data_IF_205813035932
#
_entry.id   IF_205813035932
#
_cell.length_a   1.000
_cell.length_b   1.000
_cell.length_c   1.000
_cell.angle_alpha   90.00
_cell.angle_beta   90.00
_cell.angle_gamma   90.00
#
_symmetry.space_group_name_H-M   'P 1'
#
loop_
_entity.id
_entity.type
_entity.pdbx_description
1 polymer ?
#
# COMPACT_ATOMS: atom_id res chain seq x y z
N UNK A 1 -9.83 14.90 11.80
CA UNK A 1 -8.91 13.54 10.99
C UNK A 1 -9.96 13.22 10.16
N UNK A 2 -10.21 13.26 8.80
CA UNK A 2 -10.94 12.87 8.00
C UNK A 2 -10.51 11.23 7.56
N UNK A 3 -10.96 10.15 7.01
CA UNK A 3 -10.54 9.08 6.63
C UNK A 3 -11.25 8.50 5.46
N UNK A 4 -10.48 8.44 4.37
CA UNK A 4 -11.74 7.69 3.12
C UNK A 4 -11.08 6.31 3.20
N UNK A 5 -12.19 5.34 2.55
CA UNK A 5 -12.22 3.97 2.16
C UNK A 5 -11.78 3.46 3.87
N UNK A 6 -12.49 4.11 4.60
CA UNK A 6 -12.66 3.49 6.26
C UNK A 6 -12.80 2.04 6.38
N UNK A 7 -13.97 1.40 5.66
CA UNK A 7 -14.20 -0.31 5.69
C UNK A 7 -12.84 -0.84 4.84
N UNK A 8 -11.99 -0.38 3.95
CA UNK A 8 -11.03 -1.22 3.58
C UNK A 8 -9.87 -1.96 4.05
N UNK A 9 -8.80 -2.28 3.64
CA UNK A 9 -8.04 -3.06 4.47
C UNK A 9 -7.00 -2.17 5.34
N UNK A 10 -6.64 -1.13 4.88
CA UNK A 10 -5.33 -0.04 5.64
C UNK A 10 -6.65 0.78 6.09
N UNK A 11 -7.35 1.24 5.18
CA UNK A 11 -8.57 2.53 5.96
C UNK A 11 -9.00 1.81 7.46
N UNK A 12 -9.40 0.62 7.44
CA UNK A 12 -9.81 0.37 8.78
C UNK A 12 -9.27 -0.17 9.55
N UNK A 13 -8.04 0.12 9.65
CA UNK A 13 -7.06 0.22 10.45
C UNK A 13 -6.29 1.05 10.88
N UNK A 14 -6.29 2.33 10.11
CA UNK A 14 -6.00 4.00 10.66
C UNK A 14 -7.37 4.09 10.94
N UNK A 15 -8.34 4.13 11.10
CA UNK A 15 -10.11 4.62 11.36
C UNK A 15 -9.73 3.93 13.03
N UNK A 16 -9.50 2.34 13.25
CA UNK A 16 -9.45 1.84 14.53
C UNK A 16 -8.12 2.46 15.34
N UNK A 17 -6.88 2.89 14.68
CA UNK A 17 -5.58 2.94 15.51
C UNK A 17 -5.41 4.48 16.01
N UNK A 18 -6.39 6.05 15.09
CA UNK A 18 -6.22 7.01 15.36
C UNK A 18 -7.70 7.47 16.21
N UNK A 19 -9.03 6.44 16.51
CA UNK A 19 -9.88 6.82 17.34
C UNK A 19 -9.41 6.88 18.56
N UNK A 20 -9.73 8.02 19.84
CA UNK A 20 -9.55 8.31 20.52
C UNK A 20 -8.34 9.01 20.71
N UNK A 21 -7.63 9.25 19.66
CA UNK A 21 -6.15 10.07 19.65
C UNK A 21 -6.42 11.67 18.82
N UNK A 22 -7.95 11.33 17.74
CA UNK A 22 -7.79 12.80 17.06
C UNK A 22 -9.71 12.03 17.28
N UNK A 23 -10.33 13.48 16.32
CA UNK A 23 -11.47 13.34 16.33
C UNK A 23 -11.61 12.41 14.87
N UNK A 24 -11.82 11.44 15.28
CA UNK A 24 -11.76 10.67 13.11
C UNK A 24 -13.64 10.61 12.74
N UNK A 25 -13.30 11.11 11.53
CA UNK A 25 -14.57 10.85 10.81
C UNK A 25 -14.20 9.53 9.20
N UNK A 26 -14.74 8.33 9.99
CA UNK A 26 -14.54 7.72 9.01
C UNK A 26 -15.15 7.66 7.73
N UNK A 27 -14.99 7.24 6.50
CA UNK A 27 -15.82 7.49 5.70
C UNK A 27 -15.55 6.20 4.78
N UNK A 28 -16.70 5.14 4.33
CA UNK A 28 -16.31 4.30 3.24
C UNK A 28 -17.37 4.40 2.10
N UNK A 29 -17.80 3.55 1.18
CA UNK A 29 -17.81 4.07 -0.22
C UNK A 29 -19.77 4.28 -0.26
N UNK A 30 -20.34 3.41 0.99
CA UNK A 30 -21.65 4.10 1.25
C UNK A 30 -21.99 5.49 1.34
N UNK A 31 -21.01 6.02 2.34
CA UNK A 31 -21.11 7.76 2.74
C UNK A 31 -20.80 8.64 1.87
N UNK A 32 -19.88 8.01 1.35
CA UNK A 32 -19.46 9.17 -0.20
C UNK A 32 -18.57 8.18 -1.00
N UNK A 33 -19.45 8.56 -2.30
CA UNK A 33 -18.62 8.08 -3.47
C UNK A 33 -17.24 9.16 -4.21
N UNK A 34 -16.34 8.79 -4.09
CA UNK A 34 -15.11 9.53 -4.74
C UNK A 34 -15.02 9.93 -6.04
N UNK A 35 -15.70 9.32 -6.62
CA UNK A 35 -16.12 9.57 -8.40
C UNK A 35 -17.22 11.22 -8.52
N UNK A 36 -17.92 11.32 -7.23
CA UNK A 36 -18.64 12.02 -7.77
C UNK A 36 -17.82 12.91 -6.64
N UNK A 37 -17.29 14.31 -7.50
CA UNK A 37 -16.91 15.67 -6.88
C UNK A 37 -17.78 16.55 -6.30
N UNK A 38 -19.99 16.56 -6.34
CA UNK A 38 -20.37 17.30 -5.84
C UNK A 38 -20.38 16.67 -3.98
N UNK A 39 -20.62 15.05 -4.06
CA UNK A 39 -20.56 14.32 -3.04
C UNK A 39 -19.37 14.14 -2.09
N UNK A 40 -18.23 14.61 -2.45
CA UNK A 40 -16.84 14.60 -1.67
C UNK A 40 -16.99 16.04 -1.72
N UNK A 41 -17.09 17.43 -2.17
CA UNK A 41 -17.41 19.13 -1.66
C UNK A 41 -18.36 18.64 -0.62
N UNK A 42 -19.36 18.65 -0.49
CA UNK A 42 -20.19 18.41 0.27
C UNK A 42 -20.11 17.80 1.83
N UNK A 43 -19.49 16.33 1.61
CA UNK A 43 -18.97 16.17 2.79
C UNK A 43 -17.70 17.01 3.30
N UNK A 44 -16.91 17.21 2.83
CA UNK A 44 -15.59 18.60 3.02
C UNK A 44 -16.03 19.69 3.61
N UNK A 45 -16.81 20.19 3.03
CA UNK A 45 -17.21 21.71 3.39
C UNK A 45 -18.12 21.15 4.41
N UNK A 46 -18.96 20.49 4.98
CA UNK A 46 -19.68 19.64 6.27
C UNK A 46 -18.59 19.63 7.44
N UNK A 47 -17.63 18.70 7.30
CA UNK A 47 -16.79 18.54 8.37
C UNK A 47 -15.41 19.49 8.43
N UNK A 48 -15.07 19.97 7.06
CA UNK A 48 -13.88 20.85 6.90
C UNK A 48 -12.86 19.88 7.49
N UNK A 49 -11.83 19.04 7.60
CA UNK A 49 -10.97 18.19 7.93
C UNK A 49 -9.25 19.09 8.01
N UNK A 50 -8.70 19.11 9.59
CA UNK A 50 -7.89 19.70 9.03
C UNK A 50 -6.32 18.48 8.40
N UNK A 51 -6.73 17.24 8.61
CA UNK A 51 -5.89 15.69 8.30
C UNK A 51 -7.00 15.53 7.48
N UNK A 52 -6.48 14.71 6.04
CA UNK A 52 -7.13 13.82 4.96
C UNK A 52 -6.04 12.39 5.16
N UNK A 53 -6.41 11.47 5.49
CA UNK A 53 -5.69 9.99 5.39
C UNK A 53 -6.73 9.21 4.14
N UNK A 54 -6.01 9.60 2.32
CA UNK A 54 -6.78 8.84 1.78
C UNK A 54 -7.08 7.61 1.54
N UNK A 55 -7.39 6.61 1.30
CA UNK A 55 -7.17 5.57 1.35
C UNK A 55 -8.14 4.31 0.46
N UNK A 56 -9.25 4.78 0.13
CA UNK A 56 -10.16 4.51 -1.05
C UNK A 56 -9.20 4.58 -2.17
N UNK A 57 -9.55 3.45 -3.11
CA UNK A 57 -9.00 2.94 -4.24
C UNK A 57 -9.45 1.60 -4.63
N UNK A 58 -9.50 1.36 -5.87
CA UNK A 58 -9.51 -0.17 -6.82
C UNK A 58 -8.29 -0.57 -6.79
N UNK A 59 -7.73 -1.24 -5.73
CA UNK A 59 -6.50 -1.96 -5.13
C UNK A 59 -5.95 -3.30 -5.65
N UNK A 60 -7.28 -3.89 -6.08
CA UNK A 60 -7.23 -5.62 -7.33
C UNK A 60 -6.44 -5.45 -8.24
N UNK A 61 -5.21 -5.25 -8.80
CA UNK A 61 -4.30 -5.20 -9.70
C UNK A 61 -5.18 -5.74 -11.17
N UNK A 62 -5.23 -6.96 -10.61
CA UNK A 62 -6.26 -8.05 -11.83
C UNK A 62 -7.94 -7.04 -12.09
N UNK A 63 -8.32 -6.99 -11.50
CA UNK A 63 -9.93 -6.17 -11.44
C UNK A 63 -8.88 -4.85 -12.40
N UNK A 64 -8.47 -3.79 -11.72
CA UNK A 64 -8.11 -2.77 -12.73
C UNK A 64 -7.69 -2.83 -14.03
N UNK A 65 -6.89 -4.90 -14.57
CA UNK A 65 -6.82 -4.47 -15.40
C UNK A 65 -8.22 -4.89 -16.62
N UNK A 66 -9.03 -5.42 -15.85
CA UNK A 66 -10.09 -6.17 -16.56
C UNK A 66 -11.22 -4.40 -16.57
N UNK A 67 -11.36 -3.56 -16.14
CA UNK A 67 -12.13 -2.63 -15.81
C UNK A 67 -11.28 -1.21 -15.93
N UNK A 68 -10.21 -0.93 -17.16
CA UNK A 68 -9.69 0.05 -16.69
C UNK A 68 -10.33 1.40 -16.73
N UNK A 69 -11.61 1.76 -17.35
CA UNK A 69 -12.51 3.20 -16.92
C UNK A 69 -12.76 3.31 -15.63
N UNK A 70 -13.36 2.57 -14.92
CA UNK A 70 -13.31 2.12 -13.65
C UNK A 70 -12.52 2.78 -12.88
N UNK A 71 -10.88 2.05 -12.83
CA UNK A 71 -9.98 2.36 -12.21
C UNK A 71 -10.02 3.20 -12.55
N UNK A 72 -9.84 3.93 -13.68
CA UNK A 72 -9.13 5.51 -13.49
C UNK A 72 -10.24 6.33 -12.71
N UNK A 73 -11.49 5.99 -13.20
CA UNK A 73 -12.37 7.16 -12.62
C UNK A 73 -12.85 7.15 -10.69
N UNK A 74 -11.82 5.77 -10.35
CA UNK A 74 -12.20 5.78 -8.94
C UNK A 74 -10.66 6.31 -8.39
N UNK A 75 -9.27 5.85 -8.84
CA UNK A 75 -7.96 5.65 -8.64
C UNK A 75 -7.43 7.24 -9.01
N UNK A 76 -7.84 7.85 -10.24
CA UNK A 76 -7.30 8.93 -10.60
C UNK A 76 -8.34 10.05 -10.70
N UNK A 77 -9.49 9.89 -10.74
CA UNK A 77 -10.50 11.04 -10.75
C UNK A 77 -10.92 11.41 -9.30
N UNK A 78 -11.43 10.09 -8.64
CA UNK A 78 -11.42 10.14 -7.42
C UNK A 78 -10.86 10.96 -6.68
N UNK A 79 -9.48 10.38 -6.56
CA UNK A 79 -8.43 10.76 -5.92
C UNK A 79 -8.11 12.45 -5.94
N UNK A 80 -8.22 12.98 -7.26
CA UNK A 80 -7.86 14.31 -7.72
C UNK A 80 -9.72 14.95 -7.10
N UNK A 81 -10.51 15.04 -7.13
CA UNK A 81 -12.09 15.20 -6.31
C UNK A 81 -11.52 15.30 -4.70
N UNK A 82 -10.71 14.64 -4.04
CA UNK A 82 -10.18 14.59 -2.48
C UNK A 82 -9.26 15.22 -2.27
N UNK A 83 -8.29 15.88 -3.31
CA UNK A 83 -7.42 16.72 -3.53
C UNK A 83 -7.41 17.94 -3.72
N UNK A 84 -8.60 18.37 -4.53
CA UNK A 84 -9.10 19.97 -4.64
C UNK A 84 -10.55 19.79 -3.22
N UNK A 85 -11.21 18.81 -2.82
CA UNK A 85 -11.76 19.44 -1.88
C UNK A 85 -11.10 19.76 -0.54
N UNK A 86 -9.87 18.90 -0.27
CA UNK A 86 -8.97 18.77 0.83
C UNK A 86 -8.21 20.67 0.56
N UNK A 87 -7.77 20.93 -0.37
CA UNK A 87 -6.90 21.72 -0.72
C UNK A 87 -8.33 23.28 -0.64
N UNK A 88 -10.14 23.07 -0.95
CA UNK A 88 -10.10 24.03 -0.59
C UNK A 88 -10.64 24.59 0.71
N UNK A 89 -10.94 22.96 2.00
CA UNK A 89 -11.05 23.64 3.43
C UNK A 89 -9.59 23.78 3.82
N UNK A 90 -8.29 23.84 3.42
CA UNK A 90 -7.37 23.82 4.02
C UNK A 90 -6.68 22.90 4.71
N UNK A 91 -6.79 21.71 4.31
CA UNK A 91 -6.57 20.27 4.77
C UNK A 91 -4.96 19.68 4.85
N UNK A 92 -4.44 19.00 5.33
CA UNK A 92 -3.32 17.90 4.60
C UNK A 92 -3.74 16.65 4.51
N UNK A 93 -2.97 16.70 2.84
CA UNK A 93 -3.88 15.49 2.63
C UNK A 93 -2.48 14.55 2.62
N UNK A 94 -2.83 13.56 2.87
CA UNK A 94 -1.94 11.92 2.86
C UNK A 94 -2.63 10.84 1.93
N UNK A 95 -2.43 10.40 0.74
CA UNK A 95 -2.53 9.53 -0.40
C UNK A 95 -1.87 8.64 -0.58
N UNK A 96 -2.41 7.47 -0.93
CA UNK A 96 -2.21 5.98 -1.37
C UNK A 96 -1.52 5.60 -2.78
N UNK A 97 0.02 6.03 -2.84
CA UNK A 97 0.23 5.50 -3.92
C UNK A 97 0.81 3.98 -4.27
N UNK A 98 1.58 3.76 -4.88
CA UNK A 98 1.85 1.68 -4.79
C UNK A 98 3.01 1.80 -5.34
N UNK A 99 4.38 0.85 -5.13
CA UNK A 99 5.18 -0.01 -5.68
C UNK A 99 5.38 -0.03 -7.04
N UNK A 100 3.85 -0.39 -7.74
CA UNK A 100 3.40 -0.70 -8.64
C UNK A 100 4.07 0.33 -9.68
N UNK A 101 3.71 1.54 -9.07
CA UNK A 101 4.78 2.76 -10.30
C UNK A 101 5.70 2.27 -10.64
N UNK A 102 6.86 1.19 -10.15
CA UNK A 102 8.03 0.98 -10.68
C UNK A 102 7.95 -0.31 -11.21
N UNK A 103 6.61 -1.11 -11.97
CA UNK A 103 6.65 -2.81 -12.68
C UNK A 103 7.17 -2.87 -13.96
N UNK A 104 7.39 -1.79 -14.80
CA UNK A 104 8.16 -1.93 -15.48
C UNK A 104 9.73 -1.09 -15.79
N UNK A 105 9.99 -0.73 -14.56
CA UNK A 105 11.21 -0.80 -14.36
C UNK A 105 12.53 -1.81 -14.38
N UNK A 106 13.63 -1.35 -15.20
CA UNK A 106 14.66 -2.69 -15.37
C UNK A 106 15.90 -2.37 -14.71
N UNK A 107 16.30 -1.34 -13.74
CA UNK A 107 17.10 -1.39 -12.43
C UNK A 107 17.41 -2.63 -12.00
N UNK A 108 18.23 -2.63 -11.44
CA UNK A 108 18.69 -3.60 -10.46
C UNK A 108 18.45 -2.88 -9.22
N UNK A 109 18.40 -3.49 -7.94
CA UNK A 109 18.53 -3.16 -6.23
C UNK A 109 17.02 -2.25 -5.56
N UNK A 110 17.20 -1.92 -5.16
CA UNK A 110 16.47 -1.14 -4.48
C UNK A 110 15.89 0.40 -5.15
N UNK A 111 14.71 0.39 -5.67
CA UNK A 111 14.57 1.85 -6.39
C UNK A 111 14.03 2.92 -5.64
N UNK A 112 15.85 3.78 -5.53
CA UNK A 112 15.12 5.50 -4.77
C UNK A 112 13.92 5.87 -5.32
N UNK A 113 13.02 7.00 -5.03
CA UNK A 113 12.27 8.04 -5.79
C UNK A 113 12.54 9.24 -6.83
N UNK A 114 14.12 8.97 -6.82
CA UNK A 114 14.69 9.46 -8.19
C UNK A 114 14.79 8.81 -9.38
N UNK A 115 14.76 7.62 -9.33
CA UNK A 115 14.48 6.36 -10.37
C UNK A 115 13.24 6.84 -11.31
N UNK A 116 12.75 7.11 -12.23
CA UNK A 116 11.94 7.78 -13.09
C UNK A 116 10.79 6.20 -13.26
N UNK A 117 9.89 6.91 -12.39
CA UNK A 117 8.57 5.09 -12.57
C UNK A 117 8.28 4.91 -14.33
N UNK A 118 8.18 3.64 -14.71
CA UNK A 118 7.81 3.05 -15.90
C UNK A 118 6.73 2.28 -15.71
N UNK A 119 5.54 2.65 -15.02
CA UNK A 119 4.81 1.52 -14.99
C UNK A 119 3.95 0.81 -15.91
N UNK A 120 4.18 -0.60 -16.18
CA UNK A 120 2.99 -1.08 -17.40
C UNK A 120 1.27 -1.92 -16.71
N UNK A 121 1.31 -1.89 -15.93
CA UNK A 121 0.31 -2.20 -15.45
C UNK A 121 -0.93 -0.75 -15.80
N UNK A 122 -2.41 -1.36 -15.57
CA UNK A 122 -3.09 -0.04 -15.98
C UNK A 122 -3.31 0.32 -14.33
N UNK A 123 -2.97 -0.42 -13.21
CA UNK A 123 -3.36 0.51 -11.60
C UNK A 123 -1.61 0.83 -11.10
N UNK A 124 -0.38 0.36 -12.07
CA UNK A 124 0.32 1.39 -11.41
C UNK A 124 0.61 2.63 -12.19
N UNK A 125 -0.05 2.58 -13.84
CA UNK A 125 -0.33 4.05 -14.47
C UNK A 125 -1.55 5.09 -13.84
N UNK A 126 -2.42 4.71 -13.16
CA UNK A 126 -3.02 5.05 -12.78
C UNK A 126 -2.96 5.56 -11.04
N UNK A 127 -1.64 5.27 -10.63
CA UNK A 127 -1.02 5.39 -9.46
C UNK A 127 0.15 6.89 -9.92
N UNK A 128 0.63 6.64 -10.76
CA UNK A 128 1.76 7.72 -11.10
C UNK A 128 0.89 8.89 -11.97
N UNK A 129 0.19 8.51 -12.63
CA UNK A 129 -1.14 9.58 -12.77
C UNK A 129 -1.67 10.21 -11.76
N UNK A 130 -2.47 9.81 -10.74
CA UNK A 130 -2.32 10.11 -9.54
C UNK A 130 -1.59 11.40 -9.00
N UNK A 131 -0.24 10.72 -8.72
CA UNK A 131 0.82 11.90 -8.28
C UNK A 131 1.09 13.21 -8.59
N UNK A 132 0.97 13.16 -10.38
CA UNK A 132 1.29 14.22 -11.14
C UNK A 132 -0.35 14.76 -10.85
N UNK A 133 -1.39 14.34 -10.52
CA UNK A 133 -2.47 15.32 -10.63
C UNK A 133 -3.01 16.02 -9.56
N UNK A 134 -2.56 14.99 -8.31
CA UNK A 134 -2.50 15.41 -6.76
C UNK A 134 -1.43 16.81 -6.59
N UNK A 135 -0.36 16.87 -7.38
CA UNK A 135 0.97 17.17 -7.12
C UNK A 135 0.64 19.24 -7.61
N UNK A 136 -0.01 18.97 -8.76
CA UNK A 136 -0.66 20.25 -9.75
C UNK A 136 -1.42 21.08 -8.84
N UNK A 137 -2.26 20.11 -8.27
CA UNK A 137 -3.15 20.94 -7.30
C UNK A 137 -2.58 21.05 -5.74
N UNK A 138 -2.08 20.16 -5.42
CA UNK A 138 -1.78 20.50 -3.83
C UNK A 138 -0.29 20.07 -3.87
N UNK A 139 0.95 20.57 -4.30
CA UNK A 139 2.29 20.52 -4.01
C UNK A 139 2.63 20.53 -2.43
N UNK A 140 1.78 20.70 -1.58
CA UNK A 140 2.12 20.28 -0.01
C UNK A 140 1.38 18.95 0.12
N UNK A 141 0.77 18.37 -0.57
CA UNK A 141 0.23 16.88 -0.41
C UNK A 141 1.49 15.86 -0.27
N UNK A 142 0.82 14.87 0.48
CA UNK A 142 2.27 13.05 0.45
C UNK A 142 1.81 12.20 -0.10
N UNK A 143 1.88 11.75 -0.78
CA UNK A 143 1.70 10.70 -2.02
C UNK A 143 2.94 9.44 -1.18
N UNK A 144 2.43 8.01 -0.43
CA UNK A 144 2.97 7.13 -0.12
C UNK A 144 2.89 5.95 -1.06
N UNK A 145 3.88 5.93 -1.76
CA UNK A 145 4.11 4.67 -2.70
C UNK A 145 4.29 3.69 -1.40
N UNK A 146 3.08 2.28 -1.31
CA UNK A 146 3.07 1.40 -0.53
C UNK A 146 3.91 0.41 -0.87
N UNK A 147 4.39 -0.44 -0.38
CA UNK A 147 4.67 -1.84 -0.59
C UNK A 147 3.99 -2.37 -0.72
N UNK A 148 3.24 -4.04 -0.71
CA UNK A 148 2.52 -5.11 -0.33
C UNK A 148 2.62 -5.51 0.69
N UNK A 149 1.45 -5.32 1.52
CA UNK A 149 0.73 -5.27 3.01
C UNK A 149 0.17 -6.61 3.17
N UNK A 150 0.41 -7.31 4.49
CA UNK A 150 -0.18 -7.90 5.38
C UNK A 150 -0.62 -7.68 6.57
N UNK A 151 -1.07 -8.61 7.34
CA UNK A 151 -1.88 -8.69 8.27
C UNK A 151 -1.82 -9.67 8.85
N UNK A 152 -1.56 -10.24 10.36
CA UNK A 152 -1.79 -11.75 10.66
C UNK A 152 -3.61 -12.44 10.37
N UNK A 153 -3.63 -13.47 10.03
CA UNK A 153 -4.54 -14.46 9.71
C UNK A 153 -5.60 -14.57 10.53
N UNK A 154 -5.60 -14.12 12.10
CA UNK A 154 -6.55 -14.34 12.44
C UNK A 154 -7.47 -12.51 13.13
N UNK A 155 -6.87 -11.34 12.04
CA UNK A 155 -7.67 -10.32 12.03
C UNK A 155 -8.49 -10.11 12.47
N UNK A 156 -9.35 -9.56 13.18
CA UNK A 156 -10.69 -8.98 13.33
C UNK A 156 -11.71 -8.12 12.16
N UNK A 157 -10.20 -7.62 11.85
CA UNK A 157 -10.68 -6.55 10.56
C UNK A 157 -10.69 -7.11 9.46
N UNK A 158 -11.16 -6.43 8.03
CA UNK A 158 -11.20 -7.11 6.88
C UNK A 158 -10.13 -7.71 6.48
N UNK A 159 -9.58 -8.88 6.05
CA UNK A 159 -8.60 -9.33 5.03
C UNK A 159 -8.63 -9.53 3.74
N UNK A 160 -7.46 -8.99 3.15
CA UNK A 160 -7.28 -9.70 1.66
C UNK A 160 -6.31 -10.44 1.66
N UNK A 161 -6.20 -10.66 0.26
CA UNK A 161 -4.68 -11.91 0.13
C UNK A 161 -3.68 -11.14 0.45
N UNK A 162 -2.53 -11.89 1.11
CA UNK A 162 -1.68 -11.32 1.42
C UNK A 162 -0.41 -12.62 1.68
N UNK A 163 0.47 -12.31 2.13
CA UNK A 163 1.76 -13.07 2.67
C UNK A 163 1.29 -14.34 3.51
N UNK A 164 0.61 -14.25 4.58
CA UNK A 164 0.58 -14.79 5.54
C UNK A 164 -0.64 -15.39 5.55
N UNK A 165 -1.77 -14.91 5.24
CA UNK A 165 -3.01 -15.33 4.63
C UNK A 165 -2.79 -16.61 3.07
N UNK A 166 -2.01 -16.44 2.22
CA UNK A 166 -1.57 -17.26 1.69
C UNK A 166 -1.07 -18.31 1.59
N UNK A 167 -0.09 -18.02 3.34
CA UNK A 167 0.91 -19.64 3.61
C UNK A 167 -0.06 -20.32 4.35
N UNK A 168 -0.70 -19.77 5.26
CA UNK A 168 -1.72 -20.45 6.25
C UNK A 168 -2.61 -20.70 5.51
N UNK A 169 -3.16 -20.72 4.17
CA UNK A 169 -4.72 -21.56 3.84
C UNK A 169 -3.89 -22.28 3.04
N UNK A 170 -3.07 -22.32 2.57
CA UNK A 170 -1.97 -23.44 1.56
C UNK A 170 -1.34 -24.67 2.26
N UNK A 171 -0.80 -24.02 3.47
CA UNK A 171 -0.01 -25.15 4.59
C UNK A 171 -1.77 -26.09 4.95
N UNK A 172 -2.97 -25.38 5.41
CA UNK A 172 -3.91 -26.13 6.01
C UNK A 172 -4.62 -26.67 4.97
N UNK A 173 -4.72 -26.40 3.40
CA UNK A 173 -5.42 -27.31 2.74
C UNK A 173 -4.62 -28.20 1.95
N UNK A 174 -3.46 -28.12 1.95
CA UNK A 174 -2.48 -29.16 1.32
C UNK A 174 -2.18 -28.97 0.26
N UNK A 175 -2.42 -27.50 -0.41
CA UNK A 175 -2.34 -27.27 -1.47
C UNK A 175 -0.96 -26.60 -2.17
N UNK A 176 -0.85 -26.50 -3.28
CA UNK A 176 0.22 -26.11 -4.21
C UNK A 176 1.28 -25.04 -4.12
N UNK A 177 1.86 -23.92 -3.55
CA UNK A 177 1.76 -22.24 -4.07
C UNK A 177 3.27 -22.49 -5.15
N UNK A 178 3.15 -21.91 -6.19
CA UNK A 178 3.85 -21.12 -7.36
C UNK A 178 3.84 -19.78 -6.97
N UNK A 179 5.27 -19.35 -6.58
CA UNK A 179 6.05 -18.41 -6.17
C UNK A 179 7.16 -18.21 -6.99
N UNK A 180 7.33 -16.68 -7.42
CA UNK A 180 8.20 -16.26 -8.87
C UNK A 180 9.23 -16.14 -7.70
N UNK A 181 10.61 -16.54 -8.81
CA UNK A 181 11.76 -16.45 -8.34
C UNK A 181 12.38 -15.19 -8.52
N UNK A 182 12.07 -14.86 -9.76
CA UNK A 182 12.63 -13.34 -10.08
C UNK A 182 11.46 -12.59 -10.04
N UNK A 183 10.87 -12.40 -8.80
CA UNK A 183 10.20 -11.07 -8.24
C UNK A 183 10.87 -10.53 -7.16
N UNK A 184 11.17 -9.09 -6.84
CA UNK A 184 11.74 -8.85 -5.60
C UNK A 184 11.15 -7.58 -5.64
N UNK A 185 10.64 -8.17 -3.87
CA UNK A 185 9.31 -6.69 -3.43
C UNK A 185 9.91 -6.39 -1.41
N UNK A 186 9.23 -5.46 -1.45
CA UNK A 186 9.32 -5.54 -0.16
C UNK A 186 7.32 -6.04 0.69
N UNK A 187 7.52 -6.13 1.95
CA UNK A 187 6.19 -6.89 2.26
C UNK A 187 5.98 -6.39 3.20
N UNK A 188 5.25 -4.87 4.17
CA UNK A 188 5.04 -4.86 5.15
C UNK A 188 4.14 -5.29 6.30
N UNK A 189 4.01 -4.92 7.38
CA UNK A 189 3.03 -5.20 8.13
C UNK A 189 2.47 -3.87 7.88
N UNK A 190 1.05 -3.85 8.21
CA UNK A 190 -0.04 -2.70 8.00
C UNK A 190 -0.07 -2.54 9.22
N UNK A 191 0.50 -2.58 10.15
CA UNK A 191 0.58 -2.61 11.57
C UNK A 191 1.36 -1.03 11.95
N UNK A 192 2.55 -1.76 11.28
CA UNK A 192 4.11 -0.67 10.66
C UNK A 192 3.57 0.62 10.03
N UNK A 193 3.01 0.25 8.86
CA UNK A 193 2.21 1.47 8.08
C UNK A 193 1.66 2.69 8.91
N UNK A 194 0.44 2.01 9.51
CA UNK A 194 -0.34 2.89 9.95
C UNK A 194 0.22 4.04 11.02
N UNK A 195 0.84 2.87 12.10
CA UNK A 195 1.62 4.30 13.58
C UNK A 195 2.62 5.20 12.54
N UNK A 196 3.15 5.18 11.67
CA UNK A 196 3.76 5.76 10.67
C UNK A 196 3.42 6.82 10.03
N UNK A 197 1.90 6.54 9.60
CA UNK A 197 1.14 7.83 8.70
C UNK A 197 1.08 9.35 9.82
N UNK A 198 1.54 9.69 11.30
CA UNK A 198 1.16 10.61 12.06
C UNK A 198 2.66 11.76 11.45
N UNK A 199 3.77 10.94 11.75
CA UNK A 199 5.22 11.21 11.13
C UNK A 199 5.12 11.82 9.31
N UNK A 200 4.13 11.39 9.13
CA UNK A 200 4.05 11.97 7.54
C UNK A 200 3.33 13.07 7.30
N UNK A 201 2.83 13.59 8.19
CA UNK A 201 2.06 14.74 8.39
C UNK A 201 2.87 16.20 8.14
N UNK A 202 4.13 16.00 8.71
CA UNK A 202 5.59 16.66 8.72
C UNK A 202 6.10 16.57 7.60
N UNK A 203 6.00 15.96 6.49
CA UNK A 203 6.65 15.87 5.77
C UNK A 203 6.45 16.69 4.17
N UNK A 204 7.80 17.36 3.97
CA UNK A 204 7.62 18.49 2.75
C UNK A 204 6.49 17.23 1.56
N UNK A 205 5.42 18.36 0.45
CA UNK A 205 4.88 18.05 -0.19
C UNK A 205 5.39 16.83 -1.54
N UNK A 206 5.23 15.36 -1.63
CA UNK A 206 5.70 14.67 -3.11
C UNK A 206 5.73 13.31 -2.78
N UNK A 207 6.22 12.75 -3.61
CA UNK A 207 5.79 10.76 -3.30
C UNK A 207 6.89 10.16 -3.03
N UNK A 208 6.97 9.87 -2.31
CA UNK A 208 7.91 8.93 -0.82
C UNK A 208 7.59 7.05 -0.91
N UNK A 209 8.93 6.58 -1.24
CA UNK A 209 8.73 5.06 -1.29
C UNK A 209 8.60 4.91 0.81
N UNK A 210 7.51 3.78 0.64
CA UNK A 210 6.96 3.89 2.28
C UNK A 210 6.86 2.10 2.36
N UNK A 211 7.51 1.63 3.12
CA UNK A 211 7.20 0.34 3.76
C UNK A 211 8.74 -0.31 3.77
N UNK A 212 8.90 -1.89 3.87
CA UNK A 212 10.06 -2.90 4.22
C UNK A 212 10.58 -2.88 3.45
N UNK A 213 11.67 -2.61 3.37
CA UNK A 213 12.94 -3.02 2.18
C UNK A 213 12.74 -5.00 2.62
N UNK A 214 13.18 -5.10 1.38
CA UNK A 214 13.76 -6.49 1.03
C UNK A 214 14.86 -6.73 -0.10
N UNK A 215 15.71 -7.88 0.37
CA UNK A 215 16.95 -8.03 -0.69
C UNK A 215 16.17 -9.55 -1.58
N UNK A 216 15.56 -10.09 -0.95
CA UNK A 216 15.25 -11.89 -1.00
C UNK A 216 14.14 -11.50 -2.29
N UNK A 217 14.49 -12.77 -3.09
CA UNK A 217 13.21 -13.37 -4.08
C UNK A 217 11.38 -13.52 -2.88
N UNK A 218 10.68 -13.07 -4.38
CA UNK A 218 9.31 -13.32 -3.56
C UNK A 218 9.51 -14.86 -3.07
N UNK A 219 10.01 -15.93 -3.87
CA UNK A 219 9.88 -17.23 -3.52
C UNK A 219 10.60 -17.38 -2.13
N UNK A 220 11.92 -16.95 -2.08
CA UNK A 220 12.84 -17.07 -1.01
C UNK A 220 12.08 -16.58 0.35
N UNK A 221 11.38 -15.20 0.48
CA UNK A 221 10.52 -14.63 0.97
C UNK A 221 9.53 -15.24 1.28
N UNK A 222 8.49 -16.17 0.55
CA UNK A 222 7.68 -16.88 1.31
C UNK A 222 8.10 -18.36 2.38
N UNK A 223 9.18 -18.98 1.65
CA UNK A 223 10.03 -19.94 2.23
C UNK A 223 10.36 -19.82 3.60
N UNK A 224 11.07 -18.25 3.99
CA UNK A 224 11.39 -17.88 5.10
C UNK A 224 10.36 -17.42 6.27
N UNK A 225 9.11 -16.88 5.39
CA UNK A 225 7.80 -16.32 6.40
C UNK A 225 7.12 -17.50 6.78
N UNK A 226 7.45 -19.13 5.86
CA UNK A 226 6.88 -19.90 6.42
C UNK A 226 6.92 -20.70 7.66
N UNK A 227 8.89 -20.72 7.32
CA UNK A 227 9.84 -21.29 8.78
C UNK A 227 9.33 -20.54 9.95
N UNK A 228 9.45 -19.11 9.62
CA UNK A 228 8.78 -18.36 11.35
C UNK A 228 7.44 -18.26 11.27
N UNK A 229 6.63 -19.06 10.51
CA UNK A 229 5.47 -19.01 11.01
C UNK A 229 5.39 -20.83 11.35
N UNK A 230 6.63 -21.57 11.87
CA UNK A 230 6.54 -23.13 12.27
C UNK A 230 5.59 -24.24 10.94
N UNK A 231 5.80 -23.28 9.85
CA UNK A 231 5.38 -24.64 9.02
C UNK A 231 6.04 -25.30 8.40
N UNK A 232 5.99 -26.66 8.57
CA UNK A 232 7.23 -27.92 8.21
C UNK A 232 7.48 -27.74 6.69
N UNK A 233 8.66 -27.79 6.64
CA UNK A 233 9.03 -28.40 4.94
C UNK A 233 8.23 -27.49 4.08
N UNK A 234 8.62 -26.36 4.30
CA UNK A 234 8.03 -25.34 3.16
C UNK A 234 8.55 -25.64 1.54
N UNK A 235 9.75 -26.43 0.87
CA UNK A 235 10.22 -26.74 -0.18
C UNK A 235 9.20 -27.70 -0.43
N UNK A 236 8.39 -28.01 0.04
CA UNK A 236 7.67 -29.10 -0.84
C UNK A 236 6.19 -28.90 -1.37
N UNK A 237 5.83 -27.54 -0.80
CA UNK A 237 4.33 -27.29 -0.75
C UNK A 237 4.90 -25.43 -1.76
N UNK A 238 5.92 -24.76 -0.95
CA UNK A 238 6.28 -23.85 -1.58
C UNK A 238 6.85 -24.00 -3.50
N UNK A 239 6.42 -24.40 -4.29
CA UNK A 239 7.08 -24.67 -5.72
C UNK A 239 8.00 -23.21 -6.62
N UNK A 240 9.10 -23.17 -6.73
CA UNK A 240 9.40 -21.87 -7.29
C UNK A 240 9.19 -21.82 -8.47
N UNK A 241 8.70 -20.53 -9.45
CA UNK A 241 7.76 -20.41 -10.54
C UNK A 241 9.62 -19.45 -11.24
N UNK A 242 9.98 -19.81 -11.83
CA UNK A 242 10.93 -19.49 -12.88
C UNK A 242 10.85 -19.20 -14.50
N UNK A 243 8.95 -19.70 -14.63
CA UNK A 243 8.87 -19.04 -16.03
C UNK A 243 8.41 -18.16 -15.85
N UNK A 244 7.39 -17.38 -14.37
CA UNK A 244 7.40 -15.88 -14.32
C UNK A 244 8.20 -14.97 -14.46
N UNK A 245 8.42 -13.46 -15.46
CA UNK A 245 9.37 -12.74 -15.70
C UNK A 245 10.54 -13.33 -16.34
N UNK A 246 10.36 -13.97 -17.49
CA UNK A 246 11.27 -14.46 -17.81
C UNK A 246 12.67 -13.83 -18.82
N UNK A 247 12.08 -12.90 -19.34
CA UNK A 247 13.26 -11.79 -19.57
C UNK A 247 13.78 -11.23 -18.70
N UNK A 248 13.11 -10.30 -17.89
CA UNK A 248 13.68 -9.46 -17.03
C UNK A 248 12.48 -9.73 -15.42
N UNK A 249 13.71 -9.76 -14.66
CA UNK A 249 13.42 -9.55 -13.22
C UNK A 249 12.40 -8.66 -12.97
N UNK A 250 11.29 -8.75 -12.37
CA UNK A 250 10.09 -7.84 -11.62
C UNK A 250 10.79 -6.96 -11.00
N UNK A 251 11.10 -6.06 -10.90
CA UNK A 251 12.01 -4.85 -9.61
C UNK A 251 10.88 -4.11 -9.00
N UNK A 252 10.06 -4.86 -7.54
CA UNK A 252 9.17 -3.44 -6.79
C UNK A 252 10.06 -3.25 -5.41
N UNK A 253 11.44 -2.89 -5.02
CA UNK A 253 11.85 -3.52 -4.17
C UNK A 253 12.01 -1.78 -4.01
N UNK A 254 12.09 -1.03 -3.25
CA UNK A 254 12.25 0.16 -2.79
C UNK A 254 13.03 0.34 -1.51
N UNK A 255 14.28 1.63 -2.29
CA UNK A 255 15.17 2.49 -1.42
C UNK A 255 14.13 3.65 -0.67
N UNK A 256 13.84 3.04 1.04
CA UNK A 256 13.74 4.39 1.78
C UNK A 256 14.51 5.21 2.12
N UNK A 257 15.05 5.49 1.91
CA UNK A 257 16.59 6.09 2.57
C UNK A 257 16.04 7.72 2.47
N UNK A 258 15.32 7.97 1.54
CA UNK A 258 14.56 9.63 1.82
C UNK A 258 14.05 9.85 3.13
N UNK A 259 12.57 8.95 3.07
CA UNK A 259 12.26 8.48 4.08
C UNK A 259 12.69 8.41 5.59
N UNK A 260 13.73 7.94 5.95
CA UNK A 260 14.57 7.60 6.40
C UNK A 260 15.19 8.86 7.46
N UNK A 261 15.39 9.94 6.06
CA UNK A 261 15.97 10.84 6.66
C UNK A 261 15.38 11.73 7.28
N UNK A 262 14.16 11.46 7.87
CA UNK A 262 13.08 12.30 8.21
C UNK A 262 12.61 11.53 9.72
N UNK A 263 13.02 10.17 10.07
CA UNK A 263 13.26 9.46 10.98
C UNK A 263 12.25 8.62 10.85
N UNK A 264 11.35 8.49 9.65
CA UNK A 264 10.39 7.35 9.72
C UNK A 264 10.77 6.02 9.18
N UNK A 265 11.17 5.12 9.53
CA UNK A 265 11.86 3.72 9.35
C UNK A 265 10.64 2.30 9.46
N UNK A 266 11.38 1.55 8.55
CA UNK A 266 10.52 0.46 9.07
C UNK A 266 11.39 -1.04 8.90
N UNK A 267 10.90 -2.08 9.45
CA UNK A 267 11.92 -3.31 9.53
C UNK A 267 11.92 -3.93 8.57
N UNK A 268 13.03 -4.77 7.75
CA UNK A 268 12.88 -5.29 6.44
C UNK A 268 12.08 -6.33 6.89
N UNK A 269 11.18 -7.10 5.68
CA UNK A 269 10.33 -8.04 5.16
C UNK A 269 10.29 -9.11 6.25
N UNK A 270 11.57 -9.82 6.63
CA UNK A 270 11.35 -11.02 7.45
C UNK A 270 11.32 -10.45 9.37
N UNK A 271 11.94 -9.23 9.10
CA UNK A 271 12.41 -9.00 10.54
C UNK A 271 10.94 -8.69 11.01
N UNK A 272 9.95 -7.38 10.40
CA UNK A 272 8.62 -7.43 10.23
C UNK A 272 7.38 -8.46 10.52
N UNK A 273 7.57 -9.64 9.30
CA UNK A 273 6.74 -10.52 10.09
C UNK A 273 7.09 -11.52 11.49
N UNK A 274 8.53 -11.47 11.71
CA UNK A 274 9.02 -12.19 12.82
C UNK A 274 8.27 -10.86 14.14
N UNK A 275 8.59 -9.65 14.30
CA UNK A 275 7.62 -9.10 15.33
C UNK A 275 6.21 -9.38 15.51
N UNK A 276 5.54 -9.26 13.93
CA UNK A 276 4.45 -9.73 14.01
C UNK A 276 3.87 -10.82 14.67
N UNK A 277 4.93 -11.58 14.17
CA UNK A 277 4.24 -13.71 14.97
C UNK A 277 4.70 -13.58 16.50
N UNK A 278 5.87 -12.67 16.89
CA UNK A 278 6.43 -13.22 18.15
C UNK A 278 6.81 -11.48 18.85
N UNK A 279 5.35 -10.52 18.81
CA UNK A 279 5.93 -9.62 19.54
C UNK A 279 6.51 -9.25 20.81
N UNK A 280 7.49 -8.48 20.99
CA UNK A 280 7.88 -8.73 22.06
C UNK A 280 7.20 -8.03 23.69
N UNK A 281 6.89 -8.85 24.68
CA UNK A 281 6.66 -8.54 25.85
C UNK A 281 6.88 -6.89 25.99
#
# INVERSE_FOLDING_TARGET
MLITGAHGFLGARVAQYYTGRYEVIAIGHEEMDISDLESVRRLFGQHRPDVVIHCAAISDTGYAERHPEESFAVNVLGTEHVARACAEVGGKLIYMSSDQVYNGNDESGPLPESVEPCPVSVYGRDKLETEARVRAIDPTAVGLRLTWMYDLPDSPLKLNRNLLVNLRQAYQEGTLLRVATREYRGITDVRAVVTRLEACLRLPGGAYNFGSENRLSSYETFIQAARLLGYGAPERWILPDAERFPEHPRNLAMDISRIRSYGIDFPDTLEGVRRAIFPSA
#
